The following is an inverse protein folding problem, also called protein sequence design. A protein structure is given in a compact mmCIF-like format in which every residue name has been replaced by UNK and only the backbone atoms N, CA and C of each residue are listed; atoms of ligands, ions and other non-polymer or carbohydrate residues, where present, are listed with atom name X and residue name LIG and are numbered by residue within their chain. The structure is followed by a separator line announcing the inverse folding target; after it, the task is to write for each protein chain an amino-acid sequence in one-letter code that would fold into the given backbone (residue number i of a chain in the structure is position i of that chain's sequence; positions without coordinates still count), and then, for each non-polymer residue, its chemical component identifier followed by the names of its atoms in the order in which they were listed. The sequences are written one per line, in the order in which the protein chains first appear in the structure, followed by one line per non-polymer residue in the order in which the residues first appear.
data_IF_033387201453
#
_entry.id   IF_033387201453
#
_cell.length_a   1.000
_cell.length_b   1.000
_cell.length_c   1.000
_cell.angle_alpha   90.00
_cell.angle_beta   90.00
_cell.angle_gamma   90.00
#
_symmetry.space_group_name_H-M   'P 1'
#
loop_
_entity.id
_entity.type
_entity.pdbx_description
1 polymer ?
#
# COMPACT_ATOMS: atom_id res chain seq x y z
N UNK A 1 -19.34 -15.92 10.17
CA UNK A 1 -18.47 -15.03 10.36
C UNK A 1 -19.29 -13.38 10.77
N UNK A 2 -19.64 -12.36 10.91
CA UNK A 2 -20.03 -10.97 10.54
C UNK A 2 -19.29 -10.06 9.74
N UNK A 3 -19.41 -9.63 8.92
CA UNK A 3 -18.05 -8.97 8.17
C UNK A 3 -17.71 -8.00 8.88
N UNK A 4 -16.47 -8.11 9.02
CA UNK A 4 -15.68 -7.13 10.00
C UNK A 4 -14.95 -5.98 9.12
N UNK A 5 -15.57 -5.04 8.85
CA UNK A 5 -15.18 -3.61 8.62
C UNK A 5 -13.63 -3.01 8.08
N UNK A 6 -12.99 -3.36 9.42
CA UNK A 6 -11.84 -2.78 9.43
C UNK A 6 -10.49 -4.11 9.09
N UNK A 7 -11.16 -5.18 9.01
CA UNK A 7 -10.67 -6.42 8.40
C UNK A 7 -10.74 -6.38 7.04
N UNK A 8 -11.21 -6.11 6.25
CA UNK A 8 -12.04 -5.33 4.93
C UNK A 8 -10.94 -4.48 4.72
N UNK A 9 -11.24 -3.25 5.63
CA UNK A 9 -10.35 -1.96 5.18
C UNK A 9 -8.52 -2.39 4.98
N UNK A 10 -8.33 -3.26 6.05
CA UNK A 10 -6.78 -3.89 6.46
C UNK A 10 -6.48 -4.65 5.11
N UNK A 11 -7.34 -5.13 4.42
CA UNK A 11 -7.51 -6.08 3.47
C UNK A 11 -6.68 -5.00 2.00
N UNK A 12 -7.42 -4.10 2.21
CA UNK A 12 -7.60 -3.14 0.93
C UNK A 12 -6.06 -2.59 0.89
N UNK A 13 -5.89 -2.01 2.13
CA UNK A 13 -4.61 -1.14 2.46
C UNK A 13 -3.37 -2.29 2.18
N UNK A 14 -3.37 -3.59 2.73
CA UNK A 14 -2.27 -4.24 2.41
C UNK A 14 -1.97 -4.48 0.61
N UNK A 15 -2.82 -4.46 0.21
CA UNK A 15 -2.86 -5.25 -1.02
C UNK A 15 -2.60 -3.81 -1.71
N UNK A 16 -2.92 -2.53 -1.47
CA UNK A 16 -2.06 -1.09 -1.84
C UNK A 16 -0.50 -1.26 -2.03
N UNK A 17 -0.36 -1.63 -0.74
CA UNK A 17 1.12 -1.47 -0.18
C UNK A 17 1.91 -2.32 -1.02
N UNK A 18 1.18 -3.63 -1.41
CA UNK A 18 1.91 -4.63 -1.95
C UNK A 18 2.15 -4.42 -3.61
N UNK A 19 1.04 -3.47 -4.00
CA UNK A 19 1.39 -2.70 -5.52
C UNK A 19 2.26 -1.97 -5.64
N UNK A 20 2.42 -1.11 -4.59
CA UNK A 20 3.36 -0.08 -4.52
C UNK A 20 4.84 -0.55 -4.15
N UNK A 21 5.02 -1.58 -3.26
CA UNK A 21 6.28 -2.56 -3.00
C UNK A 21 6.83 -2.79 -4.70
N UNK A 22 5.48 -3.63 -5.38
CA UNK A 22 5.99 -4.28 -6.66
C UNK A 22 6.60 -3.02 -7.81
N UNK A 23 5.86 -1.78 -7.98
CA UNK A 23 5.87 -0.63 -8.28
C UNK A 23 7.88 0.00 -8.27
N UNK A 24 8.09 -0.05 -6.48
CA UNK A 24 9.05 0.39 -6.24
C UNK A 24 10.42 -0.92 -6.82
N UNK A 25 9.81 -1.69 -6.25
CA UNK A 25 10.66 -2.91 -7.45
C UNK A 25 11.57 -2.69 -8.80
N UNK A 26 10.15 -2.75 -9.56
CA UNK A 26 10.42 -2.56 -10.66
C UNK A 26 11.34 -0.98 -11.26
N UNK A 27 10.79 0.00 -10.36
CA UNK A 27 11.35 1.19 -10.69
C UNK A 27 12.90 1.17 -10.04
N UNK A 28 13.73 0.65 -9.13
CA UNK A 28 14.23 0.05 -8.27
C UNK A 28 15.16 -0.61 -9.78
N UNK A 29 14.91 -1.65 -10.54
CA UNK A 29 15.31 -2.66 -11.67
C UNK A 29 15.61 -2.03 -12.86
N UNK A 30 14.84 -1.08 -12.80
CA UNK A 30 15.18 0.23 -14.14
C UNK A 30 16.11 0.76 -13.96
N UNK A 31 16.26 1.39 -13.24
CA UNK A 31 17.26 2.42 -12.43
C UNK A 31 18.74 1.62 -12.44
N UNK A 32 18.44 0.38 -12.15
CA UNK A 32 19.85 -0.48 -12.11
C UNK A 32 20.52 -0.67 -13.20
N UNK A 33 19.01 -1.13 -14.17
CA UNK A 33 19.71 -1.13 -15.55
C UNK A 33 20.26 0.26 -16.48
N UNK A 34 19.47 0.85 -16.08
CA UNK A 34 20.14 2.24 -16.49
C UNK A 34 21.62 2.61 -16.07
N UNK A 35 21.95 2.56 -14.57
CA UNK A 35 23.14 2.27 -13.98
C UNK A 35 24.37 1.39 -14.86
N UNK A 36 23.97 0.51 -15.06
CA UNK A 36 24.32 -0.19 -15.67
C UNK A 36 25.03 -0.28 -17.03
N UNK A 37 24.01 0.48 -17.90
CA UNK A 37 24.53 0.63 -19.19
C UNK A 37 25.15 2.32 -19.17
N UNK A 38 24.97 2.91 -18.26
CA UNK A 38 25.92 4.31 -17.97
C UNK A 38 27.54 3.87 -17.72
N UNK A 39 27.11 3.05 -16.81
CA UNK A 39 28.81 2.49 -16.40
C UNK A 39 29.77 1.98 -17.57
N UNK A 40 28.68 0.87 -18.63
CA UNK A 40 29.35 0.92 -19.77
C UNK A 40 29.57 1.56 -20.78
N UNK A 41 28.96 2.62 -20.78
CA UNK A 41 29.06 3.92 -21.92
C UNK A 41 30.32 4.58 -21.49
N UNK A 42 30.32 4.78 -19.97
CA UNK A 42 31.36 5.82 -18.79
C UNK A 42 32.90 5.27 -19.42
N UNK A 43 32.63 3.13 -19.17
CA UNK A 43 34.25 2.78 -19.15
C UNK A 43 34.70 2.37 -21.41
N UNK A 44 33.55 2.90 -22.01
CA UNK A 44 34.31 2.59 -23.72
C UNK A 44 34.76 4.56 -23.40
N UNK A 45 33.79 5.22 -23.00
CA UNK A 45 34.20 6.91 -23.07
C UNK A 45 36.12 6.79 -22.42
N UNK A 46 36.60 6.15 -21.34
CA UNK A 46 37.49 5.77 -21.06
C UNK A 46 38.55 5.30 -21.90
N UNK A 47 37.97 4.11 -22.32
CA UNK A 47 38.97 3.65 -22.96
C UNK A 47 39.79 4.87 -24.81
N UNK A 48 38.47 5.03 -25.02
CA UNK A 48 38.69 6.14 -25.97
C UNK A 48 39.78 6.98 -26.26
N UNK A 49 39.44 7.68 -24.60
CA UNK A 49 40.20 8.76 -24.27
C UNK A 49 41.56 8.19 -23.82
N UNK A 50 41.99 7.26 -23.46
CA UNK A 50 43.25 6.62 -23.33
C UNK A 50 43.85 6.18 -24.66
N UNK A 51 42.99 5.85 -25.92
CA UNK A 51 43.72 5.37 -27.32
C UNK A 51 44.08 6.85 -27.33
N UNK A 52 43.30 8.52 -27.34
CA UNK A 52 43.52 9.23 -28.24
C UNK A 52 44.49 10.01 -27.34
N UNK A 53 45.16 9.61 -26.53
CA UNK A 53 46.12 10.00 -25.63
C UNK A 53 47.14 9.45 -25.84
N UNK A 54 47.03 8.64 -26.39
CA UNK A 54 48.68 7.15 -26.80
C UNK A 54 49.08 7.88 -27.85
N UNK A 55 47.53 8.15 -28.90
CA UNK A 55 47.99 8.80 -30.14
C UNK A 55 48.81 10.14 -30.21
N UNK A 56 48.29 10.73 -29.24
CA UNK A 56 48.55 12.20 -28.73
C UNK A 56 49.90 12.04 -28.04
N UNK A 57 50.36 11.03 -27.57
CA UNK A 57 51.84 10.84 -26.63
C UNK A 57 52.92 10.46 -28.16
N UNK A 58 52.51 9.27 -28.73
CA UNK A 58 53.03 8.47 -29.97
C UNK A 58 53.50 9.91 -31.25
N UNK A 59 52.29 10.79 -31.42
CA UNK A 59 52.97 12.24 -32.33
C UNK A 59 53.94 12.73 -31.98
N UNK A 60 53.79 13.03 -30.40
CA UNK A 60 54.63 13.97 -29.76
C UNK A 60 55.83 13.47 -29.37
N UNK A 61 56.56 12.26 -29.08
CA UNK A 61 57.38 11.60 -29.29
C UNK A 61 58.22 11.65 -30.72
N UNK A 62 57.26 11.40 -31.96
CA UNK A 62 57.77 11.54 -33.24
C UNK A 62 58.07 13.00 -33.21
N UNK A 63 57.66 13.73 -32.99
CA UNK A 63 57.87 15.52 -33.49
C UNK A 63 59.35 15.59 -32.60
N UNK A 64 59.21 14.94 -31.12
CA UNK A 64 60.63 15.03 -30.69
C UNK A 64 61.72 14.58 -31.56
N UNK A 65 61.45 13.17 -31.79
CA UNK A 65 62.91 12.51 -31.84
C UNK A 65 63.33 12.98 -33.59
N UNK A 66 62.04 13.51 -34.59
CA UNK A 66 62.63 14.38 -35.72
C UNK A 66 63.38 15.41 -35.35
N UNK A 67 62.91 16.39 -34.22
CA UNK A 67 63.33 17.03 -34.48
C UNK A 67 64.72 17.05 -33.55
N UNK A 68 65.28 16.28 -32.87
CA UNK A 68 66.67 15.78 -31.79
C UNK A 68 67.72 15.61 -32.89
N UNK A 69 66.99 14.80 -34.17
CA UNK A 69 67.95 14.09 -35.06
C UNK A 69 68.27 15.40 -36.11
N UNK A 70 67.51 16.04 -36.54
CA UNK A 70 67.47 17.09 -38.15
C UNK A 70 68.12 18.19 -37.16
N UNK A 71 68.12 18.38 -35.78
CA UNK A 71 68.42 19.71 -35.48
C UNK A 71 70.23 19.97 -35.68
N UNK A 72 70.90 18.87 -34.91
CA UNK A 72 72.30 19.15 -35.08
C UNK A 72 72.68 18.94 -36.61
N UNK A 73 71.84 18.50 -37.49
CA UNK A 73 72.28 17.96 -39.02
C UNK A 73 71.67 19.25 -39.53
N UNK A 74 70.75 20.20 -39.54
CA UNK A 74 70.77 21.70 -39.74
C UNK A 74 72.05 22.31 -39.50
N UNK A 75 72.42 22.31 -37.98
CA UNK A 75 73.41 22.89 -38.31
C UNK A 75 74.70 22.55 -38.78
N UNK A 76 75.03 21.62 -39.28
CA UNK A 76 76.03 21.40 -39.67
C UNK A 76 75.90 21.39 -41.47
N UNK A 77 75.15 21.35 -41.70
CA UNK A 77 74.56 21.63 -43.13
C UNK A 77 74.43 23.61 -43.06
N UNK A 78 74.79 23.59 -42.55
CA UNK A 78 74.58 25.59 -42.26
C UNK A 78 76.16 25.86 -41.89
N UNK A 79 76.68 25.36 -41.44
CA UNK A 79 77.86 25.74 -41.14
C UNK A 79 79.22 25.23 -42.93
N UNK A 80 78.70 24.02 -43.34
CA UNK A 80 79.30 23.79 -44.62
C UNK A 80 78.74 24.40 -45.79
N UNK A 81 77.79 25.00 -45.85
CA UNK A 81 77.22 26.19 -46.46
C UNK A 81 77.86 27.21 -46.74
N UNK A 82 77.93 27.88 -45.69
CA UNK A 82 78.80 28.78 -45.56
C UNK A 82 80.79 28.93 -45.40
N UNK A 83 80.83 27.38 -45.42
CA UNK A 83 82.31 27.06 -45.73
C UNK A 83 82.29 26.94 -47.55
N UNK A 84 81.24 26.32 -47.87
CA UNK A 84 81.22 26.21 -49.26
C UNK A 84 81.47 27.68 -50.11
N UNK A 85 80.65 28.88 -49.36
CA UNK A 85 80.28 29.80 -50.11
C UNK A 85 81.75 30.87 -49.87
N UNK A 86 82.14 30.57 -48.54
CA UNK A 86 84.00 31.18 -48.57
C UNK A 86 84.37 30.42 -49.60
N UNK A 87 84.73 29.04 -49.72
CA UNK A 87 85.79 28.97 -50.92
C UNK A 87 85.76 29.11 -52.32
N UNK A 88 83.86 28.94 -52.49
CA UNK A 88 83.37 29.26 -53.77
C UNK A 88 83.89 31.28 -54.02
N UNK A 89 83.92 32.03 -52.63
CA UNK A 89 84.61 33.47 -53.04
C UNK A 89 85.98 33.58 -53.44
N UNK A 90 86.73 32.74 -52.76
CA UNK A 90 87.88 32.95 -53.10
C UNK A 90 88.84 32.29 -54.12
N UNK A 91 88.18 31.17 -54.93
CA UNK A 91 88.27 30.45 -56.00
C UNK A 91 88.09 31.62 -57.19
N UNK A 92 86.85 32.05 -57.10
CA UNK A 92 86.19 33.19 -57.78
C UNK A 92 87.52 34.46 -58.03
N UNK A 93 87.96 34.88 -56.51
CA UNK A 93 88.99 36.18 -56.89
C UNK A 93 90.15 35.64 -56.86
N UNK A 94 90.59 34.49 -56.72
CA UNK A 94 92.04 33.73 -57.81
C UNK A 94 91.61 33.50 -59.22
N UNK A 95 90.04 32.99 -59.64
CA UNK A 95 89.78 33.14 -61.47
C UNK A 95 90.74 34.42 -61.61
N UNK A 96 90.40 35.34 -61.19
CA UNK A 96 89.97 37.06 -61.13
C UNK A 96 91.41 37.27 -61.70
N UNK A 97 92.15 37.08 -60.51
CA UNK A 97 93.35 37.28 -60.32
C UNK A 97 94.71 36.72 -61.50
N UNK A 98 94.21 35.17 -61.67
CA UNK A 98 94.84 35.13 -62.89
C UNK A 98 94.78 35.19 -64.13
N UNK A 99 93.04 36.14 -64.23
CA UNK A 99 92.88 36.28 -65.55
C UNK A 99 93.77 37.71 -66.26
N UNK A 100 93.60 38.46 -64.80
CA UNK A 100 94.51 39.68 -65.29
C UNK A 100 95.98 39.55 -65.06
N UNK A 101 97.00 38.55 -64.94
CA UNK A 101 98.09 38.38 -65.08
C UNK A 101 98.26 37.24 -66.67
N UNK A 102 97.13 36.96 -67.74
CA UNK A 102 97.10 36.27 -68.83
C UNK A 102 97.24 35.02 -68.28
N UNK A 103 96.85 34.24 -67.31
CA UNK A 103 96.74 32.99 -66.91
C UNK A 103 95.65 32.33 -67.06
N UNK A 104 95.17 32.09 -68.50
CA UNK A 104 93.73 31.87 -68.86
C UNK A 104 93.52 30.28 -68.57
N UNK A 105 94.41 29.72 -68.18
CA UNK A 105 94.30 28.09 -67.54
C UNK A 105 94.36 28.17 -66.07
N UNK A 106 95.16 28.73 -65.28
CA UNK A 106 94.85 28.79 -64.35
C UNK A 106 93.31 29.51 -64.01
N UNK A 107 92.95 30.62 -64.70
CA UNK A 107 92.23 31.45 -64.44
C UNK A 107 90.34 30.42 -64.82
N UNK A 108 90.31 29.19 -65.97
CA UNK A 108 89.25 28.83 -65.98
C UNK A 108 89.08 27.56 -64.93
N UNK A 109 90.57 27.15 -64.45
CA UNK A 109 90.94 26.45 -63.67
C UNK A 109 89.95 26.35 -62.32
N UNK A 110 90.38 27.47 -61.62
CA UNK A 110 89.88 28.53 -60.61
C UNK A 110 88.75 28.73 -60.55
N UNK A 111 87.76 29.18 -61.29
CA UNK A 111 86.38 29.26 -61.92
C UNK A 111 85.64 28.15 -62.33
N UNK A 112 85.95 27.12 -62.25
CA UNK A 112 85.64 25.49 -62.25
C UNK A 112 85.49 25.57 -60.72
N UNK A 113 86.29 25.22 -59.96
CA UNK A 113 86.47 25.56 -58.15
C UNK A 113 85.11 26.17 -58.06
N UNK A 114 85.03 27.79 -58.29
CA UNK A 114 84.22 27.95 -57.69
C UNK A 114 82.78 27.76 -58.13
N UNK A 115 82.87 26.92 -59.62
CA UNK A 115 81.10 26.54 -59.81
C UNK A 115 80.84 25.19 -59.23
N UNK A 116 82.43 24.69 -58.43
CA UNK A 116 81.81 23.15 -57.67
C UNK A 116 81.32 23.65 -56.36
N UNK A 117 81.81 24.73 -55.32
CA UNK A 117 81.68 25.55 -54.20
C UNK A 117 79.96 25.52 -54.45
N UNK A 118 79.84 26.40 -55.75
CA UNK A 118 78.31 27.16 -55.68
C UNK A 118 77.52 25.74 -55.31
N UNK A 119 77.82 24.91 -56.51
CA UNK A 119 76.96 24.09 -56.38
C UNK A 119 76.74 22.60 -55.14
N UNK A 120 77.98 23.03 -54.47
CA UNK A 120 78.02 22.10 -53.13
C UNK A 120 76.74 23.06 -52.27
N UNK A 121 76.86 24.82 -52.31
CA UNK A 121 76.15 25.71 -51.70
C UNK A 121 74.47 25.00 -51.39
N UNK A 122 74.30 25.37 -52.55
CA UNK A 122 73.18 24.65 -53.29
C UNK A 122 72.73 23.45 -52.42
N UNK A 123 73.46 22.63 -52.58
CA UNK A 123 73.02 20.89 -51.73
C UNK A 123 72.53 21.18 -50.19
N UNK A 124 73.71 21.67 -50.00
CA UNK A 124 73.68 22.23 -48.62
C UNK A 124 72.09 22.76 -48.28
N UNK A 125 71.64 23.81 -48.58
CA UNK A 125 70.22 24.21 -48.75
C UNK A 125 69.48 23.72 -49.13
N UNK A 126 69.44 22.78 -50.22
CA UNK A 126 68.20 22.14 -50.29
C UNK A 126 68.31 20.96 -49.25
N UNK A 127 68.76 20.61 -49.14
CA UNK A 127 68.92 19.32 -47.79
C UNK A 127 68.48 19.92 -46.77
N UNK A 128 68.91 21.29 -46.00
CA UNK A 128 68.63 22.05 -45.21
C UNK A 128 66.65 22.08 -44.76
N UNK A 129 66.32 22.60 -46.49
CA UNK A 129 64.78 23.25 -46.72
C UNK A 129 63.94 21.79 -46.10
N UNK A 130 64.79 20.25 -46.75
CA UNK A 130 63.80 19.37 -46.23
C UNK A 130 63.70 18.76 -45.01
N UNK A 131 64.99 19.26 -43.94
CA UNK A 131 64.69 18.62 -42.55
C UNK A 131 63.93 19.57 -42.18
N UNK A 132 64.33 20.69 -42.47
CA UNK A 132 62.92 22.09 -41.32
C UNK A 132 61.83 21.37 -41.80
N UNK A 133 61.64 21.47 -43.15
CA UNK A 133 60.13 20.30 -43.42
C UNK A 133 59.50 19.23 -42.82
N UNK A 134 60.61 18.16 -42.59
CA UNK A 134 60.14 17.10 -41.83
C UNK A 134 59.85 17.97 -40.20
N UNK A 135 60.28 18.61 -39.84
CA UNK A 135 60.27 18.80 -38.79
C UNK A 135 58.92 19.53 -38.39
N UNK A 136 58.49 20.65 -39.37
CA UNK A 136 57.03 21.30 -39.46
C UNK A 136 55.87 20.00 -39.70
N UNK A 137 56.50 19.41 -40.94
CA UNK A 137 55.41 18.33 -40.61
C UNK A 137 55.28 17.37 -39.33
N UNK A 138 56.13 16.83 -38.86
CA UNK A 138 55.81 15.73 -37.36
C UNK A 138 55.25 17.01 -36.37
N UNK A 139 55.45 18.62 -36.85
CA UNK A 139 54.80 19.21 -35.50
C UNK A 139 53.01 19.46 -36.13
N UNK A 140 52.88 19.80 -37.08
CA UNK A 140 51.84 19.72 -37.44
C UNK A 140 50.88 18.66 -37.10
N UNK A 141 51.63 17.57 -37.39
CA UNK A 141 50.74 16.23 -37.58
C UNK A 141 50.44 16.01 -36.05
N UNK A 142 51.35 16.38 -34.43
CA UNK A 142 50.94 16.15 -33.33
C UNK A 142 49.94 17.22 -32.90
N UNK A 143 50.31 18.54 -33.68
CA UNK A 143 48.90 19.91 -33.59
C UNK A 143 47.70 19.20 -33.62
N UNK A 144 47.43 18.17 -34.76
CA UNK A 144 46.51 17.92 -35.31
C UNK A 144 45.62 16.74 -34.17
N UNK A 145 46.71 15.98 -33.74
CA UNK A 145 46.66 14.80 -32.46
C UNK A 145 44.91 15.67 -31.35
N UNK A 146 45.69 16.70 -31.35
CA UNK A 146 45.04 17.27 -29.92
C UNK A 146 43.32 17.32 -29.46
N UNK A 147 43.09 17.96 -30.76
CA UNK A 147 41.52 17.99 -30.74
C UNK A 147 40.56 16.54 -30.50
N UNK A 148 40.99 15.51 -31.22
CA UNK A 148 40.47 14.09 -30.89
C UNK A 148 40.81 13.43 -29.44
N UNK A 149 41.77 14.31 -28.32
CA UNK A 149 41.90 13.75 -27.04
C UNK A 149 41.55 14.83 -26.26
N UNK A 150 40.64 15.81 -26.80
CA UNK A 150 40.47 17.20 -26.25
C UNK A 150 38.98 16.81 -26.25
N UNK A 151 38.45 16.26 -27.55
CA UNK A 151 37.01 15.55 -27.63
C UNK A 151 36.38 14.43 -26.91
N UNK A 152 37.86 13.58 -26.60
CA UNK A 152 37.31 12.43 -25.70
C UNK A 152 37.42 12.91 -24.23
N UNK A 153 37.95 14.01 -24.03
CA UNK A 153 37.81 14.04 -22.68
C UNK A 153 36.94 14.63 -22.12
N UNK A 154 36.09 15.18 -23.50
CA UNK A 154 34.78 15.91 -23.19
C UNK A 154 33.86 14.55 -23.03
N UNK A 155 33.99 13.72 -23.97
CA UNK A 155 32.89 12.88 -23.76
C UNK A 155 32.87 11.62 -22.84
N UNK A 156 34.08 11.73 -22.17
CA UNK A 156 34.44 10.89 -20.54
C UNK A 156 33.85 11.91 -19.58
N UNK A 157 33.66 13.16 -19.70
CA UNK A 157 33.34 14.00 -18.76
C UNK A 157 31.43 13.91 -18.73
N UNK A 158 31.26 13.76 -19.74
CA UNK A 158 29.62 13.36 -20.30
C UNK A 158 28.91 12.15 -19.86
N UNK A 159 29.55 11.12 -20.03
CA UNK A 159 29.50 9.78 -19.18
C UNK A 159 29.25 9.98 -18.12
N UNK A 160 30.58 10.63 -17.50
CA UNK A 160 30.56 10.64 -16.00
C UNK A 160 29.33 11.07 -15.39
N UNK A 161 29.00 12.36 -16.16
CA UNK A 161 27.78 13.39 -15.32
C UNK A 161 26.38 12.26 -15.31
N UNK A 162 26.58 11.17 -16.45
CA UNK A 162 25.33 10.69 -16.74
C UNK A 162 25.37 9.31 -16.11
N UNK A 163 26.73 8.69 -16.00
CA UNK A 163 26.97 7.54 -14.78
C UNK A 163 26.45 8.28 -13.22
N UNK A 164 26.83 9.17 -12.59
CA UNK A 164 26.70 10.20 -11.91
C UNK A 164 25.00 10.11 -11.01
N UNK A 165 24.63 10.44 -12.27
CA UNK A 165 22.99 10.51 -12.25
C UNK A 165 22.41 9.35 -11.74
N UNK A 166 22.31 8.62 -12.62
CA UNK A 166 22.36 7.07 -12.87
C UNK A 166 22.56 5.95 -11.56
N UNK A 167 23.43 6.59 -10.89
CA UNK A 167 23.74 6.09 -9.90
C UNK A 167 22.83 6.71 -8.53
N UNK A 168 22.79 7.52 -8.49
CA UNK A 168 21.99 8.74 -7.86
C UNK A 168 20.20 8.57 -7.85
N UNK A 169 19.71 7.74 -8.93
CA UNK A 169 18.62 7.68 -9.18
C UNK A 169 17.96 5.95 -9.05
N UNK A 170 19.16 5.32 -8.91
CA UNK A 170 19.13 3.85 -8.30
C UNK A 170 19.02 3.61 -6.65
N UNK A 171 20.05 4.54 -6.27
CA UNK A 171 19.97 4.79 -4.95
C UNK A 171 18.84 5.39 -4.07
N UNK A 172 18.42 6.43 -4.94
CA UNK A 172 16.95 6.46 -4.34
C UNK A 172 15.90 5.65 -4.12
N UNK A 173 15.75 4.92 -5.63
CA UNK A 173 14.86 3.69 -6.14
C UNK A 173 14.62 2.55 -4.99
N UNK A 174 16.30 2.47 -4.56
CA UNK A 174 16.42 1.51 -3.92
C UNK A 174 15.67 1.66 -2.39
N UNK A 175 16.04 3.13 -1.91
CA UNK A 175 15.47 3.99 -0.79
C UNK A 175 14.14 3.43 -0.66
N UNK A 176 13.27 4.06 -1.60
CA UNK A 176 11.55 3.93 -1.82
C UNK A 176 11.27 2.66 -1.96
N UNK A 177 11.81 1.57 -2.48
CA UNK A 177 11.82 0.33 -2.43
C UNK A 177 11.76 -0.34 -1.12
N UNK A 178 12.86 -0.14 -0.33
CA UNK A 178 12.70 -0.39 1.09
C UNK A 178 11.78 0.31 2.44
N UNK A 179 11.27 1.65 1.99
CA UNK A 179 10.37 2.12 2.71
C UNK A 179 9.00 1.40 2.46
N UNK A 180 8.79 1.05 0.79
CA UNK A 180 7.87 0.27 0.37
C UNK A 180 7.41 -1.43 1.13
N UNK A 181 8.63 -1.54 0.99
CA UNK A 181 8.74 -3.29 2.06
C UNK A 181 8.61 -2.81 3.04
N UNK A 182 9.20 -1.83 4.33
CA UNK A 182 8.21 -1.52 5.69
C UNK A 182 7.17 -1.43 5.48
N UNK A 183 6.79 -0.25 4.66
CA UNK A 183 4.89 -0.15 4.60
C UNK A 183 3.92 -1.62 4.40
N UNK A 184 4.07 -2.63 3.44
CA UNK A 184 3.80 -3.74 3.19
C UNK A 184 3.61 -4.63 4.27
N UNK A 185 4.89 -4.68 4.91
CA UNK A 185 5.26 -5.36 5.95
C UNK A 185 4.57 -5.27 7.53
N UNK A 186 3.97 -3.69 7.46
CA UNK A 186 3.06 -3.18 8.91
C UNK A 186 1.82 -3.59 8.57
N UNK A 187 1.28 -3.26 7.23
CA UNK A 187 0.09 -3.41 6.38
C UNK A 187 -0.15 -5.36 6.79
N UNK A 188 0.35 -6.51 6.39
CA UNK A 188 0.41 -7.73 6.84
C UNK A 188 0.04 -7.87 8.13
N UNK A 189 1.41 -7.11 9.08
CA UNK A 189 1.08 -7.34 10.76
C UNK A 189 -0.52 -6.44 11.00
N UNK A 190 -0.59 -5.89 10.81
CA UNK A 190 -2.27 -5.07 11.09
C UNK A 190 -2.96 -6.02 10.50
N UNK A 191 -3.19 -6.44 9.06
CA UNK A 191 -4.34 -7.39 9.10
C UNK A 191 -4.17 -8.50 9.78
N UNK A 192 -3.12 -9.20 10.10
CA UNK A 192 -3.16 -10.63 10.75
C UNK A 192 -3.31 -10.74 12.42
N UNK A 193 -3.31 -9.22 12.59
CA UNK A 193 -3.68 -8.87 13.98
C UNK A 193 -5.34 -8.95 14.54
N UNK A 194 -5.61 -8.02 13.51
CA UNK A 194 -7.21 -8.08 13.18
C UNK A 194 -7.86 -9.29 13.23
N UNK A 195 -7.74 -10.42 12.10
CA UNK A 195 -7.72 -11.59 11.92
C UNK A 195 -7.79 -12.12 13.22
N UNK A 196 -6.85 -12.57 13.75
CA UNK A 196 -6.93 -13.18 14.89
C UNK A 196 -7.62 -12.93 15.94
N UNK A 197 -8.04 -11.56 16.56
CA UNK A 197 -9.42 -10.71 16.86
C UNK A 197 -10.71 -11.25 16.52
N UNK A 198 -10.68 -11.19 15.37
CA UNK A 198 -12.19 -11.25 14.92
C UNK A 198 -12.45 -12.75 15.16
N UNK A 199 -11.31 -13.42 15.22
CA UNK A 199 -11.70 -14.82 15.04
C UNK A 199 -11.91 -15.48 16.91
N UNK A 200 -10.56 -14.74 17.50
CA UNK A 200 -11.16 -14.60 18.87
C UNK A 200 -12.44 -14.62 19.78
N UNK A 201 -12.78 -13.75 19.26
CA UNK A 201 -13.95 -13.18 19.34
C UNK A 201 -15.49 -13.85 18.68
N UNK A 202 -15.31 -13.98 17.76
CA UNK A 202 -16.32 -15.10 17.33
C UNK A 202 -16.35 -16.50 17.71
N UNK A 203 -15.16 -17.09 18.11
CA UNK A 203 -14.91 -17.99 19.18
C UNK A 203 -15.33 -17.79 20.49
N UNK A 204 -15.16 -16.97 21.14
CA UNK A 204 -15.90 -16.24 22.69
C UNK A 204 -17.05 -16.19 22.28
N UNK A 205 -17.88 -15.57 21.27
CA UNK A 205 -19.50 -15.52 20.97
C UNK A 205 -20.15 -16.86 21.08
N UNK A 206 -19.54 -17.64 20.69
CA UNK A 206 -20.15 -19.32 20.49
C UNK A 206 -20.12 -20.01 21.53
N UNK A 207 -18.54 -19.85 22.56
CA UNK A 207 -18.71 -20.44 23.70
C UNK A 207 -19.60 -19.61 24.32
N UNK A 208 -19.84 -18.34 24.65
CA UNK A 208 -20.76 -17.62 25.63
C UNK A 208 -22.20 -17.95 25.24
N UNK A 209 -22.41 -18.60 23.80
CA UNK A 209 -24.20 -19.38 23.31
C UNK A 209 -24.36 -20.57 23.96
N UNK A 210 -22.99 -21.06 23.55
CA UNK A 210 -23.14 -22.75 24.33
C UNK A 210 -23.32 -22.64 25.72
N UNK A 211 -22.65 -21.92 26.46
CA UNK A 211 -22.69 -21.70 27.99
C UNK A 211 -24.12 -21.47 28.58
N UNK A 212 -24.88 -20.10 27.57
CA UNK A 212 -26.29 -19.86 28.11
C UNK A 212 -27.30 -21.53 27.63
N UNK A 213 -27.00 -21.88 26.56
CA UNK A 213 -27.62 -23.42 25.99
C UNK A 213 -27.82 -24.22 27.47
N UNK A 214 -26.19 -24.42 27.79
CA UNK A 214 -26.04 -25.44 29.00
C UNK A 214 -27.00 -24.86 30.01
N UNK A 215 -26.36 -23.69 30.83
CA UNK A 215 -27.62 -23.07 32.03
C UNK A 215 -28.85 -23.16 31.71
N UNK A 216 -29.59 -23.16 31.13
CA UNK A 216 -31.11 -23.50 30.35
C UNK A 216 -31.10 -24.64 30.01
N UNK A 217 -30.12 -25.49 30.38
CA UNK A 217 -30.35 -27.20 30.12
C UNK A 217 -30.76 -28.13 28.89
N UNK A 218 -30.44 -27.00 27.97
CA UNK A 218 -30.78 -27.58 26.57
C UNK A 218 -30.04 -28.63 26.22
N UNK A 219 -30.19 -29.97 25.57
CA UNK A 219 -30.18 -31.36 25.37
C UNK A 219 -28.62 -31.14 24.67
N UNK A 220 -27.61 -31.91 25.11
CA UNK A 220 -26.01 -31.69 24.88
C UNK A 220 -26.12 -31.52 23.32
N UNK A 221 -26.50 -32.51 22.43
CA UNK A 221 -26.69 -32.40 20.71
C UNK A 221 -27.10 -31.20 20.32
N UNK A 222 -27.86 -30.38 20.82
CA UNK A 222 -28.33 -29.29 20.07
C UNK A 222 -27.49 -27.91 20.43
N UNK A 223 -26.62 -28.26 22.03
CA UNK A 223 -25.41 -27.07 22.64
C UNK A 223 -24.69 -26.55 21.26
N UNK A 224 -24.12 -26.48 20.26
CA UNK A 224 -22.80 -26.17 19.42
C UNK A 224 -23.74 -25.71 18.22
N UNK A 225 -25.35 -25.39 17.94
CA UNK A 225 -26.12 -24.87 17.03
C UNK A 225 -27.42 -24.34 17.93
N UNK A 226 -27.19 -23.25 18.77
CA UNK A 226 -28.25 -22.47 19.32
C UNK A 226 -28.37 -20.99 18.66
N UNK A 227 -29.77 -20.68 18.41
CA UNK A 227 -29.72 -18.83 18.68
C UNK A 227 -30.14 -18.63 19.70
N UNK A 228 -29.76 -17.79 20.40
CA UNK A 228 -29.81 -16.74 21.57
C UNK A 228 -29.94 -15.47 21.05
N UNK A 229 -31.26 -14.72 21.48
CA UNK A 229 -31.44 -13.46 21.58
C UNK A 229 -31.92 -13.08 23.18
N UNK A 230 -32.12 -11.94 23.74
CA UNK A 230 -32.64 -10.74 24.72
C UNK A 230 -33.85 -9.91 24.40
N UNK A 231 -34.74 -10.41 24.75
CA UNK A 231 -36.18 -9.35 24.81
C UNK A 231 -36.16 -8.52 25.60
N UNK A 232 -36.81 -7.22 25.30
CA UNK A 232 -36.90 -6.13 25.37
C UNK A 232 -37.45 -6.17 27.24
N UNK A 233 -37.97 -7.05 27.67
CA UNK A 233 -37.72 -7.95 29.10
C UNK A 233 -36.88 -8.43 29.87
N UNK A 234 -35.64 -8.39 29.10
CA UNK A 234 -34.67 -8.91 29.18
C UNK A 234 -34.40 -10.23 29.37
N UNK A 235 -35.25 -11.35 28.94
CA UNK A 235 -35.55 -12.72 29.04
C UNK A 235 -34.58 -13.06 27.99
N UNK A 236 -33.81 -14.13 28.27
CA UNK A 236 -32.80 -14.69 27.73
C UNK A 236 -33.73 -15.75 26.59
N UNK A 237 -34.03 -15.84 25.37
CA UNK A 237 -34.72 -17.08 24.51
C UNK A 237 -33.45 -17.65 23.38
N UNK A 238 -33.76 -19.22 23.47
CA UNK A 238 -33.01 -20.23 23.31
C UNK A 238 -33.73 -20.67 22.09
N UNK A 239 -33.23 -20.96 21.04
CA UNK A 239 -33.88 -21.78 19.81
C UNK A 239 -32.91 -22.83 19.39
N UNK A 240 -33.27 -23.99 19.61
CA UNK A 240 -32.55 -25.02 18.61
C UNK A 240 -32.99 -25.92 17.74
N UNK A 241 -32.16 -26.93 17.28
CA UNK A 241 -33.08 -27.98 16.81
C UNK A 241 -34.26 -28.05 15.67
N UNK A 242 -34.23 -26.77 15.19
CA UNK A 242 -35.00 -26.47 14.04
C UNK A 242 -34.43 -27.10 12.43
N UNK A 243 -35.16 -27.32 11.43
CA UNK A 243 -34.26 -27.71 10.18
C UNK A 243 -34.02 -26.04 9.37
N UNK A 244 -32.57 -26.69 9.22
CA UNK A 244 -32.04 -25.96 8.29
C UNK A 244 -31.17 -24.61 9.28
N UNK A 245 -32.05 -24.10 10.04
CA UNK A 245 -31.18 -23.51 10.93
C UNK A 245 -32.09 -23.54 12.79
N UNK A 246 -31.55 -22.83 13.81
CA UNK A 246 -31.55 -23.02 14.90
C UNK A 246 -32.86 -22.68 15.08
N UNK A 247 -33.91 -21.46 14.76
CA UNK A 247 -34.74 -21.12 14.77
C UNK A 247 -35.78 -21.15 13.58
N UNK A 248 -35.40 -22.55 12.70
CA UNK A 248 -36.42 -22.81 12.08
C UNK A 248 -37.56 -23.54 12.42
N UNK A 249 -38.07 -24.16 11.17
CA UNK A 249 -39.49 -25.41 11.58
C UNK A 249 -39.19 -26.09 12.50
N UNK A 250 -40.03 -26.20 13.45
CA UNK A 250 -39.90 -27.65 14.92
C UNK A 250 -39.12 -27.21 15.51
N UNK A 251 -38.71 -25.68 16.22
CA UNK A 251 -37.73 -25.10 16.72
C UNK A 251 -38.01 -25.84 18.04
N UNK A 252 -36.90 -26.02 19.02
CA UNK A 252 -37.28 -26.01 20.44
C UNK A 252 -37.03 -24.68 20.65
N UNK A 253 -37.37 -24.19 21.99
CA UNK A 253 -37.72 -23.07 22.47
C UNK A 253 -37.49 -22.50 23.96
N UNK A 254 -36.58 -22.40 24.74
CA UNK A 254 -36.10 -22.15 25.72
C UNK A 254 -36.48 -20.19 26.30
N UNK A 255 -36.63 -20.32 27.13
CA UNK A 255 -36.56 -18.86 28.15
C UNK A 255 -36.02 -18.98 29.38
N UNK A 256 -35.24 -18.16 29.52
CA UNK A 256 -34.59 -17.99 30.66
C UNK A 256 -34.72 -16.43 31.43
N UNK A 257 -35.30 -15.87 32.43
CA UNK A 257 -35.55 -14.90 32.94
C UNK A 257 -34.15 -14.47 33.33
N UNK A 258 -34.41 -12.69 33.89
CA UNK A 258 -32.72 -12.19 34.23
C UNK A 258 -32.37 -12.35 34.82
N UNK A 259 -32.69 -13.49 36.40
CA UNK A 259 -32.36 -14.38 37.55
C UNK A 259 -31.57 -15.69 37.17
N UNK A 260 -31.55 -15.90 35.68
CA UNK A 260 -31.21 -17.26 34.78
C UNK A 260 -32.04 -18.04 35.40
N UNK A 261 -33.10 -17.71 35.82
CA UNK A 261 -34.29 -19.54 36.22
C UNK A 261 -34.59 -19.33 34.99
N UNK A 262 -34.92 -20.73 34.35
CA UNK A 262 -35.88 -21.28 33.17
C UNK A 262 -37.32 -20.89 33.47
N UNK A 263 -38.16 -19.97 32.60
CA UNK A 263 -38.74 -20.05 32.71
C UNK A 263 -40.35 -20.53 31.69
N UNK A 264 -39.86 -21.07 30.62
CA UNK A 264 -40.12 -21.97 29.54
C UNK A 264 -39.68 -22.57 29.08
N UNK A 265 -40.08 -23.95 28.48
CA UNK A 265 -39.47 -25.09 27.67
C UNK A 265 -40.52 -26.23 26.69
N UNK A 266 -39.54 -25.63 25.59
CA UNK A 266 -40.45 -26.61 24.65
C UNK A 266 -39.40 -27.19 23.88
N UNK A 267 -38.81 -28.89 23.75
CA UNK A 267 -38.41 -29.67 22.64
C UNK A 267 -39.16 -29.44 21.59
N UNK A 268 -37.57 -29.34 20.78
CA UNK A 268 -37.60 -29.53 19.02
C UNK A 268 -39.29 -30.67 18.93
N UNK A 269 -39.89 -30.56 18.06
CA UNK A 269 -41.27 -30.47 17.29
C UNK A 269 -42.81 -31.18 18.69
N UNK A 270 -42.47 -30.36 19.92
CA UNK A 270 -43.54 -30.68 20.70
C UNK A 270 -44.35 -29.24 20.23
N UNK A 271 -45.85 -29.89 20.73
CA UNK A 271 -47.13 -28.55 20.46
C UNK A 271 -46.84 -27.64 21.61
N UNK A 272 -47.32 -26.36 21.08
CA UNK A 272 -47.22 -25.05 21.81
C UNK A 272 -48.09 -24.84 22.95
N UNK A 273 -47.91 -24.91 24.61
CA UNK A 273 -49.27 -24.45 24.87
C UNK A 273 -48.65 -24.22 26.24
N UNK A 274 -49.73 -23.77 27.30
CA UNK A 274 -49.51 -23.22 28.79
C UNK A 274 -48.57 -24.30 29.32
N UNK A 275 -48.74 -25.77 29.57
CA UNK A 275 -47.79 -26.73 29.82
C UNK A 275 -46.40 -26.25 29.38
N UNK A 276 -45.80 -25.72 28.85
CA UNK A 276 -44.41 -25.31 28.59
C UNK A 276 -44.07 -24.91 29.84
N UNK A 277 -44.62 -23.62 30.57
CA UNK A 277 -44.21 -22.65 31.84
C UNK A 277 -43.99 -23.75 32.70
N UNK A 278 -42.18 -23.16 33.21
CA UNK A 278 -41.89 -24.05 34.31
C UNK A 278 -42.48 -23.54 35.44
N UNK A 279 -43.41 -22.05 35.68
CA UNK A 279 -43.92 -22.22 37.41
C UNK A 279 -45.42 -22.54 37.11
N UNK A 280 -45.00 -24.27 37.63
CA UNK A 280 -46.66 -24.89 37.68
C UNK A 280 -46.63 -25.02 39.05
N UNK A 281 -46.12 -23.89 40.30
CA UNK A 281 -45.80 -23.87 41.75
C UNK A 281 -47.50 -22.89 41.63
N UNK A 282 -48.42 -23.10 41.48
CA UNK A 282 -49.31 -22.31 42.58
C UNK A 282 -50.11 -20.82 42.47
N UNK A 283 -50.37 -20.82 40.98
CA UNK A 283 -51.28 -19.74 40.80
C UNK A 283 -52.43 -19.61 39.71
N UNK A 284 -53.35 -20.44 39.92
CA UNK A 284 -54.15 -20.90 38.70
C UNK A 284 -55.05 -19.50 39.13
N UNK A 285 -55.63 -18.96 37.97
CA UNK A 285 -57.00 -18.49 38.10
C UNK A 285 -57.09 -16.86 37.96
N UNK A 286 -57.27 -15.95 37.62
CA UNK A 286 -57.86 -14.57 37.73
C UNK A 286 -59.14 -14.87 38.35
N UNK A 287 -59.40 -14.62 39.50
CA UNK A 287 -60.66 -14.79 40.45
C UNK A 287 -61.61 -14.29 39.75
N UNK A 288 -62.84 -14.67 39.45
CA UNK A 288 -63.92 -14.10 38.46
C UNK A 288 -64.76 -12.93 39.55
N UNK A 289 -64.36 -13.17 40.42
CA UNK A 289 -65.24 -12.09 41.78
C UNK A 289 -64.06 -11.39 42.38
N UNK A 290 -65.04 -10.04 42.35
CA UNK A 290 -64.08 -9.33 43.90
C UNK A 290 -64.46 -9.69 45.04
N UNK A 291 -64.21 -10.30 45.94
CA UNK A 291 -64.13 -10.76 47.43
C UNK A 291 -64.32 -9.38 47.96
N UNK A 292 -63.65 -8.37 47.54
CA UNK A 292 -63.51 -6.74 48.76
C UNK A 292 -64.90 -5.98 48.60
N UNK A 293 -64.99 -6.32 46.96
CA UNK A 293 -66.21 -5.33 46.69
C UNK A 293 -67.43 -4.88 47.99
N UNK A 294 -67.64 -5.70 48.96
CA UNK A 294 -68.59 -5.65 49.60
C UNK A 294 -68.19 -5.94 50.88
N UNK A 295 -67.96 -5.29 52.59
CA UNK A 295 -67.43 -5.90 53.73
C UNK A 295 -68.56 -6.95 53.96
N UNK A 296 -67.76 -8.10 54.92
CA UNK A 296 -68.62 -8.91 55.46
C UNK A 296 -69.97 -9.74 54.51
N UNK A 297 -69.99 -9.80 53.21
CA UNK A 297 -70.60 -10.34 52.37
C UNK A 297 -69.99 -11.33 51.08
N UNK A 298 -70.32 -12.19 51.08
CA UNK A 298 -69.45 -13.69 49.80
C UNK A 298 -70.66 -13.06 48.72
N UNK A 299 -69.94 -13.28 47.74
CA UNK A 299 -70.89 -13.09 46.44
C UNK A 299 -71.47 -14.76 46.46
N UNK A 300 -72.83 -14.57 45.74
CA UNK A 300 -73.47 -15.76 45.46
C UNK A 300 -73.14 -16.13 44.48
N UNK A 301 -72.56 -15.65 43.43
CA UNK A 301 -72.37 -16.25 41.82
C UNK A 301 -71.97 -15.21 41.23
N UNK A 302 -71.30 -15.13 39.60
CA UNK A 302 -71.18 -14.36 38.49
C UNK A 302 -71.53 -15.01 37.33
N UNK A 303 -71.85 -14.15 36.47
CA UNK A 303 -71.81 -14.82 35.01
C UNK A 303 -71.16 -13.79 34.19
N UNK A 304 -70.68 -13.72 33.26
CA UNK A 304 -69.91 -13.23 32.14
C UNK A 304 -69.65 -13.73 30.88
N UNK A 305 -68.77 -13.32 30.40
CA UNK A 305 -68.56 -13.74 28.62
C UNK A 305 -67.26 -13.42 28.91
N UNK A 306 -65.94 -14.16 28.70
CA UNK A 306 -64.60 -13.43 28.66
C UNK A 306 -64.53 -14.28 27.18
N UNK A 307 -63.58 -12.88 26.34
CA UNK A 307 -62.78 -13.08 25.53
C UNK A 307 -63.74 -12.75 24.15
N UNK A 308 -63.61 -12.33 23.36
CA UNK A 308 -63.84 -12.32 21.71
C UNK A 308 -62.27 -11.51 20.91
N UNK A 309 -61.84 -11.93 20.17
CA UNK A 309 -60.51 -11.54 19.62
C UNK A 309 -60.41 -10.46 18.71
N UNK A 310 -61.66 -9.83 18.83
CA UNK A 310 -62.02 -8.99 17.59
C UNK A 310 -62.92 -7.40 18.32
N UNK A 311 -62.45 -7.27 19.77
CA UNK A 311 -62.52 -5.98 20.10
C UNK A 311 -64.16 -5.79 20.78
N UNK A 312 -64.57 -6.38 21.54
CA UNK A 312 -66.10 -7.19 21.65
C UNK A 312 -65.74 -6.44 23.59
N UNK A 313 -66.85 -5.60 23.72
CA UNK A 313 -67.33 -5.62 25.50
C UNK A 313 -66.90 -6.77 26.19
N UNK A 314 -66.39 -6.95 27.51
CA UNK A 314 -65.62 -7.93 28.00
C UNK A 314 -67.11 -7.46 28.98
N UNK A 315 -67.92 -8.28 29.50
CA UNK A 315 -69.01 -7.93 31.03
C UNK A 315 -68.91 -9.17 31.90
N UNK A 316 -68.71 -8.73 33.02
CA UNK A 316 -68.79 -9.35 34.23
C UNK A 316 -69.85 -9.25 35.56
N UNK A 317 -71.29 -10.00 35.87
CA UNK A 317 -71.67 -9.89 36.12
C UNK A 317 -71.67 -10.60 37.70
N UNK A 318 -71.36 -10.16 38.80
CA UNK A 318 -71.34 -10.68 40.49
C UNK A 318 -72.71 -10.45 41.32
N UNK A 319 -73.22 -11.13 41.88
CA UNK A 319 -74.62 -11.81 42.16
C UNK A 319 -74.05 -11.42 43.99
N UNK A 320 -75.57 -10.95 44.75
CA UNK A 320 -75.40 -10.68 46.29
C UNK A 320 -76.66 -11.45 46.37
N UNK A 321 -76.82 -12.42 47.98
CA UNK A 321 -77.76 -12.69 48.56
C UNK A 321 -79.15 -11.81 48.38
N UNK A 322 -78.79 -10.79 48.49
CA UNK A 322 -79.40 -9.73 49.22
C UNK A 322 -80.19 -8.76 47.92
N UNK A 323 -80.11 -9.93 46.43
CA UNK A 323 -80.38 -9.09 45.15
C UNK A 323 -79.68 -7.33 44.64
N UNK A 324 -78.56 -7.26 45.30
CA UNK A 324 -77.63 -6.51 44.54
C UNK A 324 -76.49 -7.07 43.38
N UNK A 325 -76.15 -6.55 42.83
CA UNK A 325 -75.27 -7.08 41.66
C UNK A 325 -74.13 -5.86 41.15
N UNK A 326 -73.04 -5.95 40.97
CA UNK A 326 -72.03 -5.70 40.95
C UNK A 326 -71.40 -6.22 39.45
N UNK A 327 -71.71 -5.43 38.05
CA UNK A 327 -71.05 -5.45 37.26
C UNK A 327 -70.15 -4.70 36.70
N UNK A 328 -69.21 -5.05 36.22
CA UNK A 328 -67.96 -4.48 35.26
C UNK A 328 -67.79 -4.73 33.71
N UNK A 329 -67.65 -3.63 33.32
CA UNK A 329 -67.02 -3.70 32.22
C UNK A 329 -66.13 -3.37 31.96
N UNK A 330 -65.24 -4.09 31.22
CA UNK A 330 -64.00 -4.23 30.53
C UNK A 330 -63.98 -3.43 29.32
N UNK A 331 -63.31 -2.09 29.14
CA UNK A 331 -63.60 -1.43 28.22
C UNK A 331 -62.23 -1.49 27.16
N UNK A 332 -61.00 -1.08 27.80
CA UNK A 332 -60.04 -1.49 26.92
C UNK A 332 -58.67 -2.54 28.63
N UNK A 333 -58.51 -3.50 28.16
CA UNK A 333 -56.86 -4.43 29.02
C UNK A 333 -56.52 -3.54 30.22
N UNK A 334 -57.07 -2.46 30.88
CA UNK A 334 -56.86 -2.02 32.14
C UNK A 334 -57.70 -1.14 32.52
N UNK A 335 -59.29 -0.08 32.24
CA UNK A 335 -60.26 0.39 32.30
C UNK A 335 -61.50 -0.69 32.62
N UNK A 336 -61.57 -0.20 34.13
CA UNK A 336 -62.92 -1.30 34.48
C UNK A 336 -64.40 -0.44 35.07
N UNK A 337 -65.11 -0.18 34.17
CA UNK A 337 -65.91 0.41 34.65
C UNK A 337 -67.01 -0.71 35.73
N UNK A 338 -67.22 0.30 36.88
CA UNK A 338 -68.33 -0.94 38.00
C UNK A 338 -69.68 -0.23 37.74
N UNK A 339 -70.46 -0.80 38.22
CA UNK A 339 -71.77 -0.32 38.46
C UNK A 339 -72.83 -1.38 39.43
N UNK A 340 -73.43 -0.75 40.37
CA UNK A 340 -74.67 -1.37 40.70
C UNK A 340 -75.98 -1.30 40.55
N UNK A 341 -76.41 -2.27 40.83
CA UNK A 341 -77.99 -2.56 40.79
C UNK A 341 -78.53 -3.53 41.75
N UNK A 342 -79.42 -2.74 42.67
CA UNK A 342 -80.22 -3.13 43.41
C UNK A 342 -81.52 -3.95 42.54
N UNK A 343 -81.78 -5.49 42.67
CA UNK A 343 -82.83 -5.64 42.09
C UNK A 343 -84.59 -6.02 43.03
N UNK A 344 -83.95 -5.32 43.72
CA UNK A 344 -85.16 -5.06 44.83
C UNK A 344 -86.12 -4.05 44.47
N UNK A 345 -85.44 -2.92 43.25
CA UNK A 345 -85.91 -1.68 42.93
C UNK A 345 -86.94 -2.21 41.19
N UNK A 346 -87.77 -1.04 41.50
CA UNK A 346 -88.40 -1.33 39.50
C UNK A 346 -87.17 -0.54 38.55
N UNK A 347 -87.22 -0.81 37.59
CA UNK A 347 -86.44 -0.44 36.29
C UNK A 347 -85.97 1.17 36.23
N UNK A 348 -86.86 2.09 37.03
CA UNK A 348 -86.81 3.52 36.98
C UNK A 348 -86.81 4.16 38.10
N UNK A 349 -86.76 3.15 39.31
CA UNK A 349 -87.02 4.02 40.71
C UNK A 349 -85.13 4.56 40.77
N UNK A 350 -84.91 6.05 41.72
CA UNK A 350 -83.72 6.67 41.52
C UNK A 350 -82.88 5.93 42.15
N UNK A 351 -83.34 4.97 43.25
CA UNK A 351 -82.50 4.41 44.09
C UNK A 351 -81.42 2.96 43.74
N UNK A 352 -82.06 2.53 42.18
CA UNK A 352 -81.74 1.45 41.92
C UNK A 352 -80.54 1.20 41.51
N UNK A 353 -79.49 1.94 40.77
CA UNK A 353 -78.40 1.96 40.56
C UNK A 353 -77.47 2.97 41.87
N UNK A 354 -77.67 3.09 42.90
CA UNK A 354 -77.12 3.46 44.55
C UNK A 354 -76.23 2.26 45.13
N UNK A 355 -74.67 2.39 45.15
CA UNK A 355 -74.14 1.53 45.79
C UNK A 355 -74.60 1.01 47.37
N UNK A 356 -74.70 -0.26 47.39
CA UNK A 356 -75.01 -0.78 48.73
C UNK A 356 -74.11 -0.14 49.94
N UNK A 357 -74.57 0.41 51.49
CA UNK A 357 -73.95 0.98 52.51
C UNK A 357 -72.70 0.63 52.61
N UNK A 358 -72.06 -0.91 52.59
CA UNK A 358 -71.50 -1.90 52.86
C UNK A 358 -70.34 -1.47 51.29
N UNK A 359 -70.21 -0.68 50.56
CA UNK A 359 -69.33 -1.10 49.35
C UNK A 359 -68.00 0.00 49.86
N UNK A 360 -67.28 -0.76 49.65
CA UNK A 360 -65.98 -0.27 49.68
C UNK A 360 -65.10 0.50 49.03
N UNK A 361 -65.25 1.37 48.50
CA UNK A 361 -64.61 2.14 46.95
C UNK A 361 -63.46 2.69 47.59
#
# INVERSE_FOLDING_TARGET
MAKDAELDRLKVAQDRAFQRKQDAYQAQQKAWDRRSSARDALNSAHETKQRAYAEQDRTWQDYQNVRSSNGPRIDSLNAQQEQAYENMRRSYDAASSAYDRRDGASASSYAAEGRRYKEEAQHHVAERRRLVEEIRSARANHEASKPAFQRAKDDFSAAKRIFDSAKAEHERAQIEFKRAKVEFDSCVKAFKARLEKVKAEDQKRRNDKKDIATKAGVPYRYRDNVWVSTDSNGNTNIYFGGVGKPNGPGHGHYVMDRSGKVTYKRDPYDPHGAQNFTDQDGNRGATLYDRRARSGKEPKGAEGIFARRDGGREHVTQYYDDKYRLSSDIVDNANVKRHWTNQNFKKKHPDRHTPPKDDTN
#
